data_IF_006404344865
#
_entry.id   IF_006404344865
#
_cell.length_a   1.000
_cell.length_b   1.000
_cell.length_c   1.000
_cell.angle_alpha   90.00
_cell.angle_beta   90.00
_cell.angle_gamma   90.00
#
_symmetry.space_group_name_H-M   'P 1'
#
loop_
_entity.id
_entity.type
_entity.pdbx_description
1 polymer ?
#
# COMPACT_ATOMS: atom_id res chain seq x y z
N UNK A 1 -7.36 7.66 -8.51
CA UNK A 1 -8.33 8.58 -8.71
C UNK A 1 -7.87 9.36 -8.76
N UNK A 2 -8.86 10.36 -9.13
CA UNK A 2 -8.22 12.37 -8.60
C UNK A 2 -8.78 12.93 -7.47
N UNK A 3 -7.59 13.13 -6.65
CA UNK A 3 -7.29 13.78 -5.47
C UNK A 3 -8.64 15.04 -5.08
N UNK A 4 -8.66 16.11 -6.47
CA UNK A 4 -9.06 17.30 -6.10
C UNK A 4 -11.18 16.78 -6.29
N UNK A 5 -11.63 16.12 -6.98
CA UNK A 5 -12.82 15.43 -6.81
C UNK A 5 -13.50 14.67 -5.96
N UNK A 6 -12.16 14.07 -4.72
CA UNK A 6 -12.41 12.97 -3.90
C UNK A 6 -12.51 14.31 -3.10
N UNK A 7 -11.58 15.57 -2.63
CA UNK A 7 -11.70 16.77 -1.81
C UNK A 7 -13.38 17.57 -2.22
N UNK A 8 -14.00 17.29 -3.73
CA UNK A 8 -14.88 18.36 -3.90
C UNK A 8 -16.10 17.80 -3.46
N UNK A 9 -15.87 16.49 -3.23
CA UNK A 9 -17.16 15.24 -2.60
C UNK A 9 -17.19 15.28 -0.88
N UNK A 10 -16.30 15.04 -0.56
CA UNK A 10 -16.34 15.15 0.73
C UNK A 10 -16.78 16.52 1.07
N UNK A 11 -15.88 18.04 0.70
CA UNK A 11 -16.71 19.00 0.85
C UNK A 11 -18.42 18.91 0.89
N UNK A 12 -18.86 18.52 -0.22
CA UNK A 12 -20.40 18.36 -0.52
C UNK A 12 -21.05 17.50 0.65
N UNK A 13 -20.76 16.07 0.81
CA UNK A 13 -21.69 15.33 1.79
C UNK A 13 -21.09 16.21 2.92
N UNK A 14 -20.14 16.87 3.77
CA UNK A 14 -19.97 17.54 4.95
C UNK A 14 -20.75 18.61 4.93
N UNK A 15 -21.53 19.28 3.98
CA UNK A 15 -21.90 20.68 4.00
C UNK A 15 -20.63 21.74 4.06
N UNK A 16 -19.60 21.47 3.76
CA UNK A 16 -18.81 22.27 3.98
C UNK A 16 -18.60 23.54 2.35
N UNK A 17 -19.69 23.50 1.66
CA UNK A 17 -19.11 24.04 0.46
C UNK A 17 -19.07 25.51 0.27
N UNK A 18 -19.83 25.94 0.83
CA UNK A 18 -19.70 27.28 1.24
C UNK A 18 -19.38 27.81 2.42
N UNK A 19 -18.76 26.97 3.46
CA UNK A 19 -18.47 27.47 4.68
C UNK A 19 -16.80 27.69 4.64
N UNK A 20 -16.46 29.21 5.47
CA UNK A 20 -15.50 29.54 5.81
C UNK A 20 -15.07 28.77 6.81
N UNK A 21 -14.24 28.08 7.58
CA UNK A 21 -13.65 27.87 8.77
C UNK A 21 -12.49 28.72 9.06
N UNK A 22 -12.88 28.48 10.23
CA UNK A 22 -11.42 29.33 11.26
C UNK A 22 -10.13 29.05 11.55
N UNK A 23 -9.68 28.43 10.05
CA UNK A 23 -8.41 27.32 10.30
C UNK A 23 -7.71 29.02 10.09
N UNK A 24 -6.54 28.80 10.54
CA UNK A 24 -5.48 29.75 10.46
C UNK A 24 -4.13 28.60 10.22
N UNK A 25 -3.18 29.55 9.45
CA UNK A 25 -2.08 29.34 9.25
C UNK A 25 -1.19 29.94 10.87
N UNK A 26 -0.34 28.86 11.25
CA UNK A 26 0.46 28.89 12.65
C UNK A 26 1.42 30.23 12.32
N UNK A 27 1.88 30.13 10.99
CA UNK A 27 3.30 30.67 11.03
C UNK A 27 2.59 32.39 9.99
N UNK A 28 1.92 32.32 9.06
CA UNK A 28 1.56 33.40 8.78
C UNK A 28 0.36 34.21 9.14
N UNK A 29 -0.51 33.43 9.52
CA UNK A 29 -1.80 33.91 10.51
C UNK A 29 -2.59 34.27 9.96
N UNK A 30 -2.67 33.36 8.03
CA UNK A 30 -3.56 33.77 7.10
C UNK A 30 -4.62 32.36 7.14
N UNK A 31 -5.69 32.69 6.78
CA UNK A 31 -7.19 31.84 6.72
C UNK A 31 -6.51 30.44 5.46
N UNK A 32 -6.60 29.74 5.81
CA UNK A 32 -6.24 28.25 5.40
C UNK A 32 -7.43 27.86 4.69
N UNK A 33 -7.46 27.63 3.44
CA UNK A 33 -8.61 27.21 2.61
C UNK A 33 -9.30 25.95 3.07
N UNK A 34 -10.72 25.75 3.56
CA UNK A 34 -11.02 24.12 3.96
C UNK A 34 -10.34 23.15 2.90
N UNK A 35 -10.24 22.80 1.82
CA UNK A 35 -9.49 22.18 0.80
C UNK A 35 -8.57 21.89 1.17
N UNK A 36 -7.62 22.64 1.65
CA UNK A 36 -5.95 22.42 1.86
C UNK A 36 -6.21 21.65 3.32
N UNK A 37 -6.76 21.83 4.00
CA UNK A 37 -6.91 21.48 5.23
C UNK A 37 -7.39 19.83 5.56
N UNK A 38 -8.63 19.66 4.53
CA UNK A 38 -8.72 18.25 4.02
C UNK A 38 -8.43 17.42 3.13
N UNK A 39 -7.09 18.54 2.73
CA UNK A 39 -6.09 17.28 1.37
C UNK A 39 -5.23 16.88 2.44
N UNK A 40 -4.73 17.37 3.57
CA UNK A 40 -3.65 17.35 4.47
C UNK A 40 -4.22 16.67 5.71
N UNK A 41 -5.76 15.99 5.61
CA UNK A 41 -5.95 15.20 6.35
C UNK A 41 -6.12 13.71 5.39
N UNK A 42 -6.42 13.85 4.07
CA UNK A 42 -6.29 12.74 3.22
C UNK A 42 -4.41 12.08 3.09
N UNK A 43 -4.08 13.24 2.65
CA UNK A 43 -2.06 12.95 2.67
C UNK A 43 -1.77 12.08 4.09
N UNK A 44 -2.23 12.88 5.19
CA UNK A 44 -0.63 12.51 5.97
C UNK A 44 -2.01 11.05 6.52
N UNK A 45 -3.01 11.63 7.02
CA UNK A 45 -3.67 9.99 7.87
C UNK A 45 -4.53 9.09 7.00
N UNK A 46 -5.35 10.08 6.14
CA UNK A 46 -6.29 8.27 5.26
C UNK A 46 -5.44 7.95 4.19
N UNK A 47 -4.27 8.13 3.51
CA UNK A 47 -3.51 7.99 2.73
C UNK A 47 -2.63 6.58 3.32
N UNK A 48 -1.56 6.46 4.12
CA UNK A 48 -0.94 5.90 4.73
C UNK A 48 -1.84 4.77 5.79
N UNK A 49 -3.30 4.98 5.91
CA UNK A 49 -4.16 4.17 6.95
C UNK A 49 -4.43 3.12 6.12
N UNK A 50 -5.24 3.64 5.11
CA UNK A 50 -5.72 3.02 3.69
C UNK A 50 -4.87 2.05 2.93
N UNK A 51 -3.91 2.28 2.72
CA UNK A 51 -2.51 1.62 2.31
C UNK A 51 -2.18 0.56 3.38
N UNK A 52 -2.09 0.55 4.51
CA UNK A 52 -2.08 -0.94 5.41
C UNK A 52 -2.93 -1.59 5.18
N UNK A 53 -4.63 -1.82 4.27
CA UNK A 53 -5.58 -2.68 4.11
C UNK A 53 -5.47 -3.12 2.78
N UNK A 54 -5.19 -2.06 2.09
CA UNK A 54 -5.11 -2.09 0.62
C UNK A 54 -3.94 -1.37 -0.23
N UNK A 55 -2.79 -2.17 -0.36
CA UNK A 55 -1.34 -1.37 -0.41
C UNK A 55 -1.12 -1.45 -2.03
N UNK A 56 -1.09 -0.42 -2.66
CA UNK A 56 0.07 -0.46 -3.93
C UNK A 56 0.88 -1.57 -4.21
N UNK A 57 0.26 -2.45 -4.56
CA UNK A 57 1.00 -3.28 -5.42
C UNK A 57 2.13 -3.03 -6.36
N UNK A 58 3.19 -3.08 -6.51
CA UNK A 58 4.20 -2.84 -7.26
C UNK A 58 5.00 -4.08 -8.07
N UNK A 59 5.83 -4.06 -9.40
CA UNK A 59 6.55 -5.53 -9.62
C UNK A 59 7.50 -4.42 -10.36
N UNK A 60 8.61 -5.66 -10.23
CA UNK A 60 9.41 -5.27 -11.25
C UNK A 60 10.89 -6.10 -11.08
N UNK A 61 11.56 -6.45 -12.47
CA UNK A 61 12.93 -6.96 -12.16
C UNK A 61 13.98 -6.42 -12.33
N UNK A 62 14.73 -7.12 -11.84
CA UNK A 62 16.79 -6.51 -11.81
C UNK A 62 17.60 -7.61 -11.13
N UNK A 63 18.52 -7.75 -12.38
CA UNK A 63 19.47 -8.41 -11.60
C UNK A 63 20.18 -8.49 -10.20
N UNK A 64 20.30 -9.48 -9.21
CA UNK A 64 21.18 -9.38 -8.23
C UNK A 64 22.35 -8.87 -8.08
N UNK A 65 22.84 -8.89 -9.33
CA UNK A 65 24.76 -8.80 -9.15
C UNK A 65 24.45 -6.94 -9.47
N UNK A 66 23.14 -6.18 -9.96
CA UNK A 66 23.13 -4.69 -10.29
C UNK A 66 22.38 -4.24 -8.79
N UNK A 67 22.22 -4.94 -7.93
CA UNK A 67 21.65 -4.34 -6.89
C UNK A 67 22.08 -3.87 -6.05
N UNK A 68 22.28 -2.69 -4.95
CA UNK A 68 22.96 -1.90 -4.05
C UNK A 68 23.59 -3.34 -3.15
N UNK A 69 24.59 -3.79 -2.55
CA UNK A 69 24.98 -4.59 -1.47
C UNK A 69 25.18 -3.60 -0.40
N UNK A 70 24.42 -3.80 0.49
CA UNK A 70 24.48 -2.93 1.65
C UNK A 70 25.79 -3.92 2.79
N UNK A 71 25.59 -5.32 2.86
CA UNK A 71 26.57 -6.20 3.34
C UNK A 71 26.21 -7.45 2.79
N UNK A 72 28.04 -7.62 2.56
CA UNK A 72 28.22 -8.54 1.94
C UNK A 72 28.50 -10.24 2.41
N UNK A 73 28.86 -10.10 3.98
CA UNK A 73 28.25 -11.37 4.78
C UNK A 73 27.02 -12.41 4.86
N UNK A 74 26.15 -10.77 5.02
CA UNK A 74 24.60 -11.23 5.66
C UNK A 74 24.18 -11.35 4.19
N UNK A 75 24.57 -11.24 2.69
CA UNK A 75 23.65 -11.40 1.42
C UNK A 75 22.02 -10.20 1.84
N UNK A 76 22.76 -8.97 2.14
CA UNK A 76 21.67 -7.67 2.29
C UNK A 76 22.00 -6.87 1.22
N UNK A 77 20.76 -6.39 0.68
CA UNK A 77 20.61 -5.49 -0.89
C UNK A 77 19.69 -4.63 -0.39
N UNK A 78 20.07 -3.62 -1.08
CA UNK A 78 19.12 -2.25 -1.44
C UNK A 78 17.70 -3.08 -2.33
N UNK A 79 16.55 -2.43 -2.09
CA UNK A 79 15.30 -3.00 -3.07
C UNK A 79 15.51 -1.73 -4.11
N UNK A 80 15.12 -2.48 -5.63
CA UNK A 80 15.16 -1.64 -6.37
C UNK A 80 14.76 -0.12 -6.47
N UNK A 81 15.83 1.04 -6.89
CA UNK A 81 15.73 1.97 -6.52
C UNK A 81 14.08 2.87 -7.42
N UNK A 82 13.27 1.85 -8.69
CA UNK A 82 12.33 2.47 -8.96
C UNK A 82 11.14 1.70 -8.32
N UNK A 83 11.16 1.00 -7.42
CA UNK A 83 10.28 0.17 -6.43
C UNK A 83 10.13 1.14 -5.16
N UNK A 84 11.36 1.87 -4.89
CA UNK A 84 11.53 2.66 -3.70
C UNK A 84 11.16 3.92 -3.69
N UNK A 85 10.15 4.48 -4.68
CA UNK A 85 9.79 5.53 -5.29
C UNK A 85 8.67 6.61 -4.11
N UNK A 86 7.92 5.29 -3.48
CA UNK A 86 7.36 5.56 -2.59
C UNK A 86 7.49 5.00 -1.18
N UNK A 87 6.99 5.31 0.12
CA UNK A 87 7.58 4.24 1.02
C UNK A 87 7.41 2.66 0.99
N UNK A 88 7.79 1.53 0.71
CA UNK A 88 7.71 0.63 0.49
C UNK A 88 6.96 -0.36 2.57
N UNK A 89 6.13 -1.22 2.37
CA UNK A 89 5.30 -1.23 3.61
C UNK A 89 6.60 -2.56 3.72
N UNK A 90 5.87 -3.78 2.93
CA UNK A 90 6.68 -5.04 2.94
C UNK A 90 6.66 -5.96 1.22
N UNK A 91 7.53 -7.01 1.58
CA UNK A 91 7.96 -7.52 -0.03
C UNK A 91 7.24 -8.71 0.15
N UNK A 92 6.80 -8.75 -0.86
CA UNK A 92 5.59 -10.00 -0.90
C UNK A 92 5.88 -11.08 -1.55
N UNK A 93 6.51 -10.88 -2.57
CA UNK A 93 7.47 -12.17 -3.24
C UNK A 93 8.52 -11.72 -3.75
N UNK A 94 9.44 -12.42 -3.81
CA UNK A 94 11.00 -12.31 -4.64
C UNK A 94 11.05 -13.84 -6.00
N UNK A 95 11.07 -13.76 -7.02
CA UNK A 95 11.71 -14.63 -7.53
C UNK A 95 11.51 -14.79 -8.79
N UNK A 96 12.28 -15.22 -9.44
CA UNK A 96 13.21 -15.77 -11.08
C UNK A 96 11.80 -15.83 -11.94
N UNK A 97 12.35 -14.99 -12.94
CA UNK A 97 11.50 -14.75 -14.18
C UNK A 97 10.76 -15.61 -14.81
N UNK A 98 11.81 -17.05 -14.72
CA UNK A 98 11.02 -18.41 -15.58
C UNK A 98 11.11 -19.73 -14.49
N UNK A 99 10.73 -19.40 -13.50
CA UNK A 99 10.51 -20.24 -12.32
C UNK A 99 9.11 -19.73 -12.04
N UNK A 100 8.16 -20.00 -13.12
CA UNK A 100 6.57 -20.21 -12.77
C UNK A 100 6.40 -21.39 -11.63
N UNK A 101 6.33 -21.18 -10.16
CA UNK A 101 6.70 -21.69 -8.86
C UNK A 101 5.36 -22.66 -8.96
N UNK A 102 4.11 -21.86 -10.32
CA UNK A 102 3.12 -22.09 -10.03
C UNK A 102 2.62 -23.40 -10.69
N UNK A 103 3.74 -23.11 -12.32
CA UNK A 103 3.76 -23.86 -13.02
C UNK A 103 3.44 -25.13 -12.81
N UNK A 104 2.96 -26.47 -13.42
CA UNK A 104 2.91 -27.48 -13.71
C UNK A 104 4.19 -28.21 -14.42
N UNK A 105 4.81 -29.24 -13.95
CA UNK A 105 5.85 -30.17 -14.19
C UNK A 105 6.39 -30.19 -15.39
N UNK A 106 5.59 -29.71 -16.02
CA UNK A 106 5.16 -29.23 -17.98
C UNK A 106 5.90 -28.51 -18.16
N UNK A 107 6.13 -26.99 -17.63
CA UNK A 107 6.71 -25.56 -18.01
C UNK A 107 7.93 -25.62 -18.13
N UNK A 108 8.70 -26.13 -17.19
CA UNK A 108 10.17 -26.50 -16.62
C UNK A 108 10.90 -26.97 -17.84
N UNK A 109 10.72 -27.70 -18.62
CA UNK A 109 11.32 -28.34 -19.60
C UNK A 109 11.42 -27.71 -20.87
N UNK A 110 10.65 -26.63 -21.18
CA UNK A 110 11.16 -25.74 -22.31
C UNK A 110 12.41 -24.79 -22.29
N UNK A 111 12.55 -24.28 -21.12
CA UNK A 111 13.56 -23.32 -20.85
C UNK A 111 14.33 -23.96 -20.68
N UNK A 112 15.26 -25.44 -20.32
CA UNK A 112 16.41 -25.62 -20.23
C UNK A 112 16.77 -26.32 -21.49
N UNK A 113 16.07 -26.71 -22.70
CA UNK A 113 16.10 -27.29 -24.33
C UNK A 113 16.39 -28.70 -23.75
N UNK A 114 16.17 -29.10 -23.07
CA UNK A 114 15.67 -30.68 -23.05
C UNK A 114 15.09 -31.30 -23.36
N UNK A 115 15.72 -32.22 -24.34
CA UNK A 115 14.56 -33.13 -25.28
C UNK A 115 13.67 -33.93 -24.69
N UNK A 116 12.69 -33.94 -25.66
CA UNK A 116 11.82 -34.78 -25.08
C UNK A 116 11.40 -35.83 -24.43
N UNK A 117 12.74 -36.49 -24.63
CA UNK A 117 12.49 -38.18 -24.69
C UNK A 117 12.18 -38.18 -23.46
N UNK A 118 11.61 -39.97 -23.23
CA UNK A 118 11.11 -40.29 -22.00
C UNK A 118 12.42 -40.16 -20.86
N UNK A 119 13.34 -40.39 -21.28
CA UNK A 119 14.97 -40.11 -20.55
C UNK A 119 15.62 -39.13 -19.99
N UNK A 120 15.06 -37.95 -21.18
CA UNK A 120 15.08 -36.60 -20.46
C UNK A 120 15.06 -36.12 -19.65
N UNK A 121 13.47 -36.58 -19.73
CA UNK A 121 12.44 -36.20 -18.29
C UNK A 121 12.73 -37.10 -17.10
N UNK A 122 13.14 -38.23 -17.22
CA UNK A 122 13.68 -39.11 -15.57
C UNK A 122 15.16 -38.42 -15.57
N UNK A 123 16.02 -38.35 -16.05
CA UNK A 123 16.89 -37.29 -15.72
C UNK A 123 17.22 -35.80 -15.06
N UNK A 124 15.99 -35.20 -15.85
CA UNK A 124 15.36 -34.02 -15.12
C UNK A 124 15.33 -34.02 -13.96
N UNK A 125 14.30 -35.10 -14.13
CA UNK A 125 13.68 -35.15 -12.52
C UNK A 125 14.37 -35.74 -11.63
N UNK A 126 15.07 -36.64 -11.43
CA UNK A 126 16.27 -36.74 -10.71
C UNK A 126 17.57 -35.78 -10.36
N UNK A 127 17.58 -34.61 -11.58
CA UNK A 127 18.49 -33.74 -11.38
C UNK A 127 17.97 -32.37 -10.44
N UNK A 128 16.65 -32.50 -10.52
CA UNK A 128 15.70 -31.76 -9.76
C UNK A 128 15.41 -31.95 -8.29
N UNK A 129 15.33 -33.29 -8.48
CA UNK A 129 14.99 -33.89 -6.38
C UNK A 129 16.27 -33.45 -6.36
N UNK A 130 17.29 -34.10 -6.72
CA UNK A 130 19.04 -33.40 -6.43
C UNK A 130 19.32 -32.22 -6.05
N UNK A 131 18.58 -31.20 -6.91
CA UNK A 131 18.78 -29.96 -6.76
C UNK A 131 17.80 -29.44 -5.00
N UNK A 132 16.69 -29.92 -5.64
CA UNK A 132 15.28 -29.71 -4.29
C UNK A 132 16.43 -30.66 -2.58
N UNK A 133 17.25 -31.54 -2.94
CA UNK A 133 17.95 -32.31 -1.89
C UNK A 133 18.69 -31.63 -1.25
N UNK A 134 19.84 -30.71 -1.97
CA UNK A 134 20.90 -29.88 -2.00
C UNK A 134 20.48 -28.49 -1.73
N UNK A 135 19.86 -27.93 -2.21
CA UNK A 135 19.60 -26.29 -2.15
C UNK A 135 18.38 -26.38 -0.97
N UNK A 136 18.84 -25.91 0.09
CA UNK A 136 17.47 -24.74 0.76
C UNK A 136 16.72 -23.74 -0.17
N UNK A 137 15.48 -23.58 -0.49
CA UNK A 137 14.74 -23.17 -1.34
C UNK A 137 15.67 -21.89 -0.81
N UNK A 138 14.92 -20.94 -2.16
CA UNK A 138 15.50 -19.19 -2.09
C UNK A 138 14.69 -18.83 -1.04
N UNK A 139 14.78 -18.33 -0.36
CA UNK A 139 13.96 -17.01 0.63
C UNK A 139 14.62 -15.93 0.93
N UNK A 140 13.76 -14.76 1.39
CA UNK A 140 13.91 -13.65 1.60
C UNK A 140 13.45 -13.00 2.73
N UNK A 141 14.16 -11.94 3.32
CA UNK A 141 13.16 -11.45 4.47
C UNK A 141 13.89 -10.03 4.41
N UNK A 142 12.65 -9.28 4.46
CA UNK A 142 12.38 -7.77 4.56
C UNK A 142 12.75 -7.18 5.72
N UNK A 143 13.97 -6.22 5.84
CA UNK A 143 14.19 -5.96 6.89
C UNK A 143 13.82 -4.36 7.32
N UNK A 144 13.33 -3.83 6.71
CA UNK A 144 12.77 -2.51 6.68
C UNK A 144 13.83 -1.58 5.79
N UNK A 145 13.49 -0.44 5.72
CA UNK A 145 14.51 0.90 5.29
C UNK A 145 14.75 0.42 3.80
N UNK A 146 13.85 -0.03 3.16
CA UNK A 146 14.44 -0.14 1.71
C UNK A 146 14.96 -1.70 1.53
N UNK A 147 15.82 -2.46 2.79
CA UNK A 147 16.85 -3.81 3.09
C UNK A 147 15.81 -4.92 2.65
N UNK A 148 16.82 -5.34 1.94
CA UNK A 148 16.09 -7.10 1.60
C UNK A 148 17.37 -8.30 1.87
N UNK A 149 17.30 -9.22 2.51
CA UNK A 149 17.99 -10.01 2.50
C UNK A 149 17.76 -11.49 2.20
N UNK A 150 18.51 -11.66 1.06
CA UNK A 150 18.62 -12.97 -0.21
C UNK A 150 19.19 -13.86 0.63
N UNK A 151 18.51 -15.64 0.69
CA UNK A 151 19.14 -16.74 1.23
C UNK A 151 18.87 -17.23 -0.27
N UNK A 152 19.94 -18.20 -0.59
CA UNK A 152 20.00 -19.30 -1.94
C UNK A 152 19.98 -18.83 -3.08
N UNK A 153 19.60 -17.36 -3.69
CA UNK A 153 19.24 -16.79 -4.71
C UNK A 153 20.53 -17.02 -5.80
N UNK A 154 20.27 -17.21 -7.17
CA UNK A 154 21.49 -17.83 -8.01
C UNK A 154 21.97 -15.80 -8.26
N UNK A 155 23.01 -16.12 -8.84
CA UNK A 155 23.29 -14.72 -9.77
C UNK A 155 22.53 -14.06 -10.91
N UNK A 156 20.98 -13.67 -11.12
CA UNK A 156 20.28 -14.21 -11.87
C UNK A 156 19.34 -12.92 -11.88
N UNK A 157 18.37 -12.66 -12.82
CA UNK A 157 17.36 -11.51 -12.79
C UNK A 157 16.39 -12.23 -11.96
N UNK A 158 15.33 -11.18 -11.12
CA UNK A 158 14.71 -11.30 -9.68
C UNK A 158 13.46 -10.77 -10.12
N UNK A 159 12.65 -11.06 -9.93
CA UNK A 159 11.26 -10.57 -10.00
C UNK A 159 11.06 -10.10 -8.52
N UNK A 160 10.68 -8.72 -8.11
CA UNK A 160 10.06 -8.16 -6.84
C UNK A 160 9.14 -7.84 -6.53
N UNK A 161 8.14 -8.47 -6.50
CA UNK A 161 6.70 -8.04 -5.54
C UNK A 161 6.98 -7.11 -4.65
N UNK A 162 6.11 -6.04 -4.36
CA UNK A 162 6.14 -5.24 -3.08
C UNK A 162 5.26 -4.39 -2.77
N UNK A 163 4.44 -4.14 -1.25
CA UNK A 163 3.31 -3.12 -1.52
C UNK A 163 3.73 -2.14 -1.05
N UNK A 164 3.43 -0.88 -1.25
CA UNK A 164 3.84 0.20 -1.07
C UNK A 164 2.99 0.99 -1.04
N UNK A 165 3.04 2.09 -0.25
CA UNK A 165 2.06 3.13 0.05
C UNK A 165 1.51 3.98 -1.22
N UNK A 166 0.30 4.29 -0.83
CA UNK A 166 -0.04 5.11 -2.17
C UNK A 166 0.30 6.50 -2.35
N UNK A 167 0.34 7.26 -3.61
CA UNK A 167 1.29 8.38 -3.99
C UNK A 167 0.46 9.40 -3.38
N UNK A 168 0.38 10.78 -2.62
CA UNK A 168 -0.20 11.96 -2.08
C UNK A 168 -0.93 12.41 -2.71
N UNK A 169 -0.84 12.02 -4.31
CA UNK A 169 -2.18 12.58 -5.76
C UNK A 169 -3.00 11.36 -5.75
N UNK A 170 -3.21 10.35 -5.03
CA UNK A 170 -4.25 9.80 -4.93
C UNK A 170 -3.90 8.72 -6.27
N UNK A 171 -3.39 8.92 -8.01
CA UNK A 171 -3.57 8.35 -8.84
C UNK A 171 -3.59 6.81 -8.58
N UNK A 172 -2.72 6.48 -7.71
CA UNK A 172 -2.06 4.80 -7.76
C UNK A 172 -3.34 3.67 -6.85
N UNK A 173 -4.98 5.10 -6.42
CA UNK A 173 -5.88 4.59 -5.83
C UNK A 173 -6.78 3.61 -7.13
N UNK A 174 -7.24 2.73 -7.46
CA UNK A 174 -7.49 2.02 -8.42
C UNK A 174 -9.25 2.60 -8.42
N UNK A 175 -9.89 2.71 -9.29
CA UNK A 175 -11.34 3.21 -9.39
C UNK A 175 -12.63 2.27 -8.92
N UNK A 176 -12.30 0.82 -8.59
CA UNK A 176 -12.93 -0.08 -8.06
C UNK A 176 -13.00 -0.22 -6.07
N UNK A 177 -12.03 0.87 -6.12
CA UNK A 177 -11.80 0.76 -4.65
C UNK A 177 -11.94 2.68 -4.03
N UNK A 178 -12.47 3.56 -5.03
CA UNK A 178 -12.96 4.62 -4.82
C UNK A 178 -13.77 4.60 -3.53
N UNK A 179 -14.94 3.88 -3.75
CA UNK A 179 -15.98 4.13 -2.50
C UNK A 179 -15.38 3.93 -1.18
N UNK A 180 -14.77 2.91 -0.83
CA UNK A 180 -13.75 2.30 0.15
C UNK A 180 -12.86 3.10 0.83
N UNK A 181 -12.13 3.84 -0.11
CA UNK A 181 -11.22 4.96 0.24
C UNK A 181 -12.39 6.01 0.83
N UNK A 182 -12.88 6.95 0.64
CA UNK A 182 -14.22 7.92 0.35
C UNK A 182 -14.96 7.89 1.84
N UNK A 183 -15.16 6.32 2.30
CA UNK A 183 -15.40 5.90 3.43
C UNK A 183 -14.82 6.17 4.54
N UNK A 184 -13.84 5.67 4.38
CA UNK A 184 -12.54 6.17 5.31
C UNK A 184 -12.39 7.51 5.73
N UNK A 185 -11.99 8.19 4.47
CA UNK A 185 -11.68 10.08 4.07
C UNK A 185 -12.93 10.63 4.94
N UNK A 186 -14.04 9.85 4.78
CA UNK A 186 -15.16 11.10 5.38
C UNK A 186 -15.10 10.47 6.89
N UNK A 187 -14.71 9.59 7.58
CA UNK A 187 -14.62 9.15 8.86
C UNK A 187 -13.38 10.28 9.31
N UNK A 188 -12.09 9.92 8.76
CA UNK A 188 -11.09 10.83 9.11
C UNK A 188 -11.26 11.95 8.89
N UNK A 189 -12.04 13.06 8.18
CA UNK A 189 -12.54 14.17 7.99
C UNK A 189 -13.59 14.31 8.89
N UNK A 190 -14.10 13.67 9.41
CA UNK A 190 -15.06 14.30 10.60
C UNK A 190 -14.66 14.17 11.65
N UNK A 191 -13.80 13.69 12.18
CA UNK A 191 -12.76 13.20 13.12
C UNK A 191 -11.97 14.03 13.35
N UNK A 192 -11.24 14.54 12.30
CA UNK A 192 -10.32 15.86 12.37
C UNK A 192 -11.16 16.93 12.54
N UNK A 193 -12.22 17.25 11.78
CA UNK A 193 -13.28 18.60 11.87
C UNK A 193 -13.84 18.90 13.49
N UNK A 194 -14.45 17.26 14.12
CA UNK A 194 -14.92 17.85 15.59
C UNK A 194 -13.52 17.71 16.76
N UNK A 195 -12.16 16.97 16.12
CA UNK A 195 -11.35 17.33 17.51
C UNK A 195 -10.60 19.27 17.17
N UNK A 196 -10.98 19.87 16.05
CA UNK A 196 -11.04 20.93 16.09
C UNK A 196 -11.78 21.92 16.40
N UNK A 197 -13.29 21.55 15.78
CA UNK A 197 -14.82 22.62 16.29
C UNK A 197 -14.90 22.10 17.13
N UNK A 198 -14.86 21.12 17.98
CA UNK A 198 -15.01 21.20 19.57
C UNK A 198 -14.53 21.96 20.57
N UNK A 199 -13.63 22.86 20.66
CA UNK A 199 -13.11 24.03 21.06
C UNK A 199 -14.02 25.45 21.03
N UNK A 200 -14.89 25.30 19.89
CA UNK A 200 -15.49 26.67 19.45
C UNK A 200 -16.66 26.51 19.69
N UNK A 201 -17.27 27.68 20.60
CA UNK A 201 -18.89 27.74 20.90
C UNK A 201 -19.62 28.32 19.73
N UNK A 202 -19.36 28.73 18.57
CA UNK A 202 -19.87 28.57 17.35
C UNK A 202 -18.54 30.14 16.32
N UNK A 203 -19.29 30.06 15.31
CA UNK A 203 -18.22 30.97 14.40
C UNK A 203 -19.24 32.05 14.14
N UNK A 204 -18.20 33.29 14.50
CA UNK A 204 -19.00 34.65 14.31
C UNK A 204 -19.39 34.83 12.98
N UNK A 205 -20.67 35.59 12.31
CA UNK A 205 -20.85 35.82 11.20
C UNK A 205 -21.18 37.27 10.82
N UNK A 206 -21.43 37.63 9.80
CA UNK A 206 -21.89 39.19 9.90
C UNK A 206 -23.43 38.83 10.37
N UNK A 207 -24.16 37.63 10.29
CA UNK A 207 -25.23 37.66 10.97
C UNK A 207 -25.76 37.01 12.28
N UNK A 208 -24.62 36.88 13.01
CA UNK A 208 -24.66 36.58 14.36
C UNK A 208 -23.60 34.94 14.41
N UNK A 209 -23.88 34.19 15.52
CA UNK A 209 -22.68 33.40 15.41
C UNK A 209 -23.50 31.80 15.06
N UNK A 210 -23.13 31.28 14.35
CA UNK A 210 -23.42 30.22 13.67
C UNK A 210 -22.83 28.85 14.39
N UNK A 211 -23.92 28.38 15.28
CA UNK A 211 -23.79 27.05 15.85
C UNK A 211 -23.18 25.80 15.25
N UNK A 212 -22.33 25.56 15.43
CA UNK A 212 -22.14 24.54 14.65
C UNK A 212 -22.48 23.61 15.41
N UNK A 213 -23.26 22.21 14.74
CA UNK A 213 -23.75 20.89 15.57
C UNK A 213 -22.85 19.96 15.39
N UNK A 214 -21.51 20.08 16.17
CA UNK A 214 -20.62 19.20 16.16
C UNK A 214 -20.75 17.97 16.76
N UNK A 215 -21.55 17.66 17.42
CA UNK A 215 -22.47 16.44 17.76
C UNK A 215 -22.66 15.46 16.97
N UNK A 216 -22.62 15.68 15.42
CA UNK A 216 -23.40 14.96 14.65
C UNK A 216 -21.63 14.69 13.98
N UNK A 217 -20.28 14.72 14.32
CA UNK A 217 -19.01 14.17 14.44
C UNK A 217 -18.56 13.84 15.46
N UNK A 218 -19.37 13.68 16.72
CA UNK A 218 -18.95 12.71 17.74
C UNK A 218 -18.69 11.39 17.49
N UNK A 219 -19.51 10.34 16.55
CA UNK A 219 -19.51 9.38 16.31
C UNK A 219 -18.43 8.53 15.12
N UNK A 220 -17.63 9.88 14.50
CA UNK A 220 -16.86 9.06 13.68
C UNK A 220 -15.85 8.52 14.03
N UNK A 221 -15.11 8.76 15.57
CA UNK A 221 -14.16 7.82 15.84
C UNK A 221 -14.59 5.86 15.64
N UNK A 222 -15.68 5.90 16.55
CA UNK A 222 -16.59 4.41 16.77
C UNK A 222 -17.01 4.02 15.36
N UNK A 223 -17.35 4.75 14.03
CA UNK A 223 -17.47 4.16 12.86
C UNK A 223 -15.85 4.51 12.57
N UNK A 224 -15.63 4.91 12.46
CA UNK A 224 -14.04 4.59 11.55
C UNK A 224 -13.46 3.18 12.57
N UNK A 225 -13.25 2.69 14.00
CA UNK A 225 -12.74 1.91 14.26
C UNK A 225 -13.56 0.13 13.82
N UNK A 226 -14.79 0.37 14.06
CA UNK A 226 -15.47 -0.15 13.11
C UNK A 226 -15.19 -0.82 11.62
N UNK A 227 -15.46 0.50 10.98
CA UNK A 227 -14.75 -0.02 9.20
C UNK A 227 -13.41 -0.92 9.23
N UNK A 228 -12.41 -0.12 10.21
CA UNK A 228 -11.00 -0.67 9.74
C UNK A 228 -10.87 -2.27 10.68
N UNK A 229 -11.47 -2.58 11.65
CA UNK A 229 -11.79 -4.22 11.79
C UNK A 229 -12.48 -4.97 10.89
N UNK A 230 -13.67 -4.49 10.65
CA UNK A 230 -13.96 -5.07 9.37
C UNK A 230 -12.96 -5.34 8.07
N UNK A 231 -12.40 -4.12 7.89
CA UNK A 231 -11.39 -4.62 6.95
C UNK A 231 -10.39 -5.29 7.44
N UNK A 232 -9.47 -5.50 8.48
CA UNK A 232 -8.94 -6.24 8.68
C UNK A 232 -9.56 -8.00 8.61
N UNK A 233 -10.53 -7.78 9.37
CA UNK A 233 -11.06 -9.15 9.09
C UNK A 233 -11.21 -10.06 7.44
N UNK A 234 -11.59 -8.54 6.73
CA UNK A 234 -11.74 -9.59 4.83
C UNK A 234 -10.28 -9.39 4.60
N UNK A 235 -9.20 -8.46 5.42
CA UNK A 235 -8.10 -8.79 4.58
C UNK A 235 -6.99 -10.07 4.77
N UNK A 236 -7.45 -10.55 6.01
CA UNK A 236 -7.05 -11.65 6.45
C UNK A 236 -7.88 -12.91 5.85
N UNK A 237 -8.65 -13.05 5.39
CA UNK A 237 -9.69 -13.73 4.70
C UNK A 237 -8.79 -14.20 3.39
N UNK A 238 -8.75 -12.99 2.74
CA UNK A 238 -8.12 -12.77 1.17
C UNK A 238 -6.99 -13.48 1.55
N UNK A 239 -5.78 -12.57 2.08
CA UNK A 239 -4.18 -13.14 2.63
C UNK A 239 -4.25 -14.81 2.63
N UNK A 240 -5.30 -15.73 3.19
CA UNK A 240 -5.61 -17.20 3.35
C UNK A 240 -5.97 -17.62 1.85
N UNK A 241 -6.83 -16.72 1.19
CA UNK A 241 -7.00 -17.26 -0.39
C UNK A 241 -6.38 -17.07 -1.32
N UNK A 242 -5.02 -16.15 -0.70
CA UNK A 242 -4.01 -16.14 -1.99
C UNK A 242 -3.09 -17.05 -1.90
N UNK A 243 -2.86 -18.45 -1.06
CA UNK A 243 -2.32 -19.38 -1.15
C UNK A 243 -3.14 -20.20 -2.53
N UNK A 244 -3.89 -19.96 -3.02
CA UNK A 244 -5.05 -20.99 -4.28
C UNK A 244 -4.70 -19.83 -5.23
N UNK A 245 -4.52 -18.98 -5.77
CA UNK A 245 -4.43 -18.68 -7.13
C UNK A 245 -3.10 -17.65 -7.59
#
# INVERSE_FOLDING_TARGET
MNMSRAITHLKMQLGLYNLSLPFKDEITGNTIPVENVIRDVLVNVTIPIYSQYKPWIREGSQNIATLPLVDKNNAIYLLPGFLTTTPVMYVIDVSMPNMNTRGTYGDIAPAYGINRSVQGVITSQEYMMLAGLMRAEPTFEYLGENKIKLYGFPKAELVFQVACEHEPNGETIPVSCYDSFMQLAMLDTKMFLYNTLKLYDGIPSAFGSIQLKVEELQGADSERTALLNQWSDTFHLDMDNWEFF
#
